data_IF_338862730186
#
_entry.id   IF_338862730186
#
_cell.length_a   1.000
_cell.length_b   1.000
_cell.length_c   1.000
_cell.angle_alpha   90.00
_cell.angle_beta   90.00
_cell.angle_gamma   90.00
#
_symmetry.space_group_name_H-M   'P 1'
#
loop_
_entity.id
_entity.type
_entity.pdbx_description
1 polymer ?
#
# COMPACT_ATOMS: atom_id res chain seq x y z
N UNK A 1 -41.52 -29.71 83.16
CA UNK A 1 -41.99 -28.15 82.54
C UNK A 1 -40.55 -27.77 81.70
N UNK A 2 -40.54 -27.43 80.57
CA UNK A 2 -41.42 -27.33 79.24
C UNK A 2 -40.41 -27.80 78.44
N UNK A 3 -41.16 -28.66 77.08
CA UNK A 3 -40.52 -29.37 76.36
C UNK A 3 -40.01 -28.51 75.20
N UNK A 4 -38.74 -28.59 75.27
CA UNK A 4 -37.54 -28.67 74.50
C UNK A 4 -38.10 -29.12 72.90
N UNK A 5 -38.69 -30.03 72.59
CA UNK A 5 -39.25 -30.36 71.45
C UNK A 5 -39.42 -29.69 70.02
N UNK A 6 -39.84 -28.18 69.91
CA UNK A 6 -40.06 -27.19 68.77
C UNK A 6 -38.92 -26.59 68.32
N UNK A 7 -37.87 -26.73 69.16
CA UNK A 7 -36.70 -25.65 68.55
C UNK A 7 -35.55 -26.45 67.66
N UNK A 8 -35.38 -27.73 67.31
CA UNK A 8 -34.45 -28.23 66.67
C UNK A 8 -35.53 -28.36 65.33
N UNK A 9 -36.62 -28.69 65.24
CA UNK A 9 -37.58 -28.19 63.64
C UNK A 9 -37.54 -27.13 63.27
N UNK A 10 -37.37 -26.09 63.83
CA UNK A 10 -37.77 -25.34 63.23
C UNK A 10 -36.08 -24.41 63.02
N UNK A 11 -34.81 -24.66 63.47
CA UNK A 11 -33.39 -24.74 63.10
C UNK A 11 -33.24 -25.22 61.73
N UNK A 12 -33.67 -26.14 61.66
CA UNK A 12 -33.27 -27.29 59.82
C UNK A 12 -34.82 -26.50 58.90
N UNK A 13 -35.81 -26.47 59.20
CA UNK A 13 -36.57 -25.53 58.18
C UNK A 13 -36.38 -23.94 57.98
N UNK A 14 -35.49 -23.41 59.29
CA UNK A 14 -34.80 -21.90 58.32
C UNK A 14 -33.82 -22.68 57.68
N UNK A 15 -32.69 -23.32 58.01
CA UNK A 15 -31.27 -23.58 57.60
C UNK A 15 -32.26 -24.24 55.50
N UNK A 16 -32.77 -25.20 55.41
CA UNK A 16 -33.56 -24.74 54.04
C UNK A 16 -34.04 -23.91 53.16
N UNK A 17 -34.66 -23.51 53.83
CA UNK A 17 -34.83 -22.29 53.38
C UNK A 17 -33.86 -21.19 52.85
N UNK A 18 -32.64 -21.18 53.61
CA UNK A 18 -32.06 -20.09 53.61
C UNK A 18 -31.19 -20.17 52.28
N UNK A 19 -30.95 -21.81 52.03
CA UNK A 19 -30.04 -22.13 50.91
C UNK A 19 -30.70 -21.96 49.53
N UNK A 20 -31.94 -22.53 49.85
CA UNK A 20 -32.60 -22.42 48.33
C UNK A 20 -33.03 -20.80 47.96
N UNK A 21 -33.28 -20.17 49.00
CA UNK A 21 -32.91 -18.38 48.29
C UNK A 21 -31.81 -18.07 47.97
N UNK A 22 -30.81 -18.59 48.36
CA UNK A 22 -29.41 -18.68 47.85
C UNK A 22 -28.89 -19.04 46.55
N UNK A 23 -29.40 -19.90 46.29
CA UNK A 23 -29.29 -20.40 44.78
C UNK A 23 -30.80 -20.20 44.02
N UNK A 24 -31.35 -19.91 44.41
CA UNK A 24 -32.45 -18.75 43.58
C UNK A 24 -32.14 -17.50 43.24
N UNK A 25 -31.86 -16.62 44.17
CA UNK A 25 -30.21 -15.46 43.82
C UNK A 25 -29.30 -15.60 42.61
N UNK A 26 -28.70 -17.06 43.11
CA UNK A 26 -27.69 -17.68 42.19
C UNK A 26 -28.19 -17.61 40.55
N UNK A 27 -29.09 -18.27 40.63
CA UNK A 27 -29.58 -18.67 39.11
C UNK A 27 -30.03 -17.35 38.11
N UNK A 28 -31.27 -16.62 39.24
CA UNK A 28 -31.18 -14.94 38.72
C UNK A 28 -30.13 -14.15 38.20
N UNK A 29 -29.04 -14.36 38.72
CA UNK A 29 -27.90 -13.14 38.40
C UNK A 29 -26.87 -14.13 37.63
N UNK A 30 -27.07 -15.38 37.38
CA UNK A 30 -26.52 -16.22 36.13
C UNK A 30 -27.39 -15.69 34.77
N UNK A 31 -28.99 -16.17 35.18
CA UNK A 31 -29.37 -15.76 33.76
C UNK A 31 -29.68 -14.13 33.62
N UNK A 32 -29.69 -13.62 34.27
CA UNK A 32 -29.91 -11.78 33.79
C UNK A 32 -28.13 -11.59 33.30
N UNK A 33 -26.80 -12.56 33.70
CA UNK A 33 -26.04 -11.91 32.80
C UNK A 33 -26.05 -12.77 31.34
N UNK A 34 -26.69 -13.86 31.22
CA UNK A 34 -26.96 -14.40 30.50
C UNK A 34 -27.66 -13.86 29.21
N UNK A 35 -29.15 -13.07 29.31
CA UNK A 35 -29.89 -12.15 29.45
C UNK A 35 -29.03 -10.77 28.24
N UNK A 36 -28.03 -9.86 29.68
CA UNK A 36 -27.40 -8.76 29.05
C UNK A 36 -26.97 -9.18 27.89
N UNK A 37 -25.97 -10.55 28.01
CA UNK A 37 -24.83 -10.89 27.06
C UNK A 37 -25.88 -11.02 25.43
N UNK A 38 -26.85 -11.89 25.80
CA UNK A 38 -27.83 -11.94 24.60
C UNK A 38 -28.19 -10.88 23.87
N UNK A 39 -28.26 -9.43 25.33
CA UNK A 39 -29.15 -8.40 24.41
C UNK A 39 -27.96 -8.01 23.85
N UNK A 40 -26.85 -7.65 24.13
CA UNK A 40 -25.65 -7.09 23.57
C UNK A 40 -25.19 -7.39 22.20
N UNK A 41 -25.56 -8.91 22.55
CA UNK A 41 -24.83 -9.95 20.86
C UNK A 41 -25.77 -9.51 20.24
N UNK A 42 -27.43 -9.24 20.83
CA UNK A 42 -28.51 -8.77 19.30
C UNK A 42 -28.38 -7.49 18.86
N UNK A 43 -28.06 -6.70 19.78
CA UNK A 43 -27.92 -5.17 19.32
C UNK A 43 -26.67 -4.89 18.49
N UNK A 44 -25.62 -5.63 19.17
CA UNK A 44 -24.26 -5.85 17.56
C UNK A 44 -24.52 -6.52 16.32
N UNK A 45 -25.60 -7.57 16.40
CA UNK A 45 -25.87 -8.07 15.23
C UNK A 45 -26.98 -7.69 14.48
N UNK A 46 -27.90 -6.34 15.09
CA UNK A 46 -28.78 -5.72 14.41
C UNK A 46 -27.65 -4.22 14.01
N UNK A 47 -26.98 -3.77 14.92
CA UNK A 47 -26.21 -2.44 14.45
C UNK A 47 -25.57 -2.93 13.40
N UNK A 48 -24.76 -4.16 13.42
CA UNK A 48 -24.27 -4.39 11.87
C UNK A 48 -25.24 -4.53 10.66
N UNK A 49 -26.43 -5.02 10.60
CA UNK A 49 -27.31 -5.50 9.45
C UNK A 49 -27.81 -3.93 9.15
N UNK A 50 -28.14 -3.08 10.35
CA UNK A 50 -28.90 -1.99 10.07
C UNK A 50 -27.95 -0.62 9.10
N UNK A 51 -26.61 -0.41 9.77
CA UNK A 51 -25.53 0.11 9.63
C UNK A 51 -24.66 0.18 8.80
N UNK A 52 -24.67 -1.07 7.98
CA UNK A 52 -23.96 -1.46 6.52
C UNK A 52 -22.71 -1.46 6.76
N UNK A 53 -21.82 -0.89 7.99
CA UNK A 53 -20.64 -0.62 8.05
C UNK A 53 -20.37 -1.78 8.72
N UNK A 54 -20.03 -2.96 7.81
CA UNK A 54 -18.66 -4.04 8.32
C UNK A 54 -17.70 -3.34 9.40
N UNK A 55 -17.29 -4.07 10.30
CA UNK A 55 -15.95 -3.76 10.82
C UNK A 55 -14.71 -4.06 9.69
N UNK A 56 -13.94 -2.45 9.66
CA UNK A 56 -13.33 -2.68 8.82
C UNK A 56 -11.58 -4.42 9.05
N UNK A 57 -11.69 -4.67 8.12
CA UNK A 57 -10.53 -5.86 8.14
C UNK A 57 -9.26 -5.53 8.76
N UNK A 58 -9.58 -6.07 10.26
CA UNK A 58 -8.03 -5.88 10.85
C UNK A 58 -6.85 -6.71 10.20
N UNK A 59 -6.29 -6.19 9.21
CA UNK A 59 -5.03 -6.10 8.75
C UNK A 59 -4.48 -5.15 7.99
N UNK A 60 -3.83 -4.11 8.73
CA UNK A 60 -3.88 -3.02 8.77
C UNK A 60 -3.02 -2.64 7.29
N UNK A 61 -2.06 -3.26 6.41
CA UNK A 61 -1.59 -2.72 5.60
C UNK A 61 -0.48 -4.44 4.65
N UNK A 62 -0.35 -4.35 3.58
CA UNK A 62 0.48 -4.88 2.54
C UNK A 62 0.89 -4.46 1.24
N UNK A 63 2.78 -5.07 0.72
CA UNK A 63 2.64 -4.63 -0.45
C UNK A 63 2.47 -6.60 -0.95
N UNK A 64 1.70 -6.53 -2.11
CA UNK A 64 1.38 -8.19 -2.83
C UNK A 64 1.08 -7.79 -3.93
N UNK A 65 2.22 -8.77 -4.76
CA UNK A 65 2.59 -8.79 -6.43
C UNK A 65 1.09 -9.69 -6.85
N UNK A 66 0.49 -9.45 -7.80
CA UNK A 66 -0.29 -10.41 -8.84
C UNK A 66 0.33 -10.50 -10.26
N UNK A 67 0.89 -11.65 -10.01
CA UNK A 67 1.41 -12.40 -11.82
C UNK A 67 0.10 -12.60 -12.30
N UNK A 68 -0.43 -11.71 -13.58
CA UNK A 68 -0.78 -12.18 -14.81
C UNK A 68 -0.40 -13.00 -15.94
N UNK A 69 -1.27 -14.24 -15.93
CA UNK A 69 -0.67 -15.42 -17.34
C UNK A 69 -1.88 -15.36 -18.20
N UNK A 70 -0.95 -15.68 -19.46
CA UNK A 70 -1.87 -15.84 -20.57
C UNK A 70 -2.03 -17.76 -21.09
N UNK A 71 -3.01 -18.21 -21.14
CA UNK A 71 -2.62 -19.33 -22.20
C UNK A 71 -1.73 -19.47 -23.23
N UNK A 72 -1.11 -20.50 -22.92
CA UNK A 72 -0.26 -20.88 -24.16
C UNK A 72 1.46 -20.25 -24.04
N UNK A 73 1.55 -19.41 -22.98
CA UNK A 73 2.50 -18.34 -22.75
C UNK A 73 3.18 -19.43 -21.49
N UNK A 74 5.05 -18.98 -22.08
CA UNK A 74 6.02 -19.97 -21.06
C UNK A 74 5.98 -19.82 -19.88
N UNK A 75 5.34 -18.57 -19.20
CA UNK A 75 5.32 -18.07 -17.42
C UNK A 75 4.76 -16.61 -17.77
N UNK A 76 4.06 -15.60 -16.40
CA UNK A 76 3.59 -14.80 -16.46
C UNK A 76 3.91 -13.52 -17.45
N UNK A 77 2.72 -12.71 -18.41
CA UNK A 77 3.40 -11.51 -18.94
C UNK A 77 3.42 -10.13 -18.32
N UNK A 78 3.12 -10.35 -17.37
CA UNK A 78 3.32 -9.05 -16.56
C UNK A 78 2.55 -9.40 -15.23
N UNK A 79 2.92 -8.15 -13.83
CA UNK A 79 2.52 -8.24 -12.46
C UNK A 79 2.07 -6.81 -12.06
N UNK A 80 0.88 -6.75 -10.92
CA UNK A 80 0.35 -5.84 -10.79
C UNK A 80 1.08 -5.78 -9.20
N UNK A 81 1.43 -4.99 -8.96
CA UNK A 81 2.37 -4.55 -7.05
C UNK A 81 0.97 -3.59 -6.42
N UNK A 82 0.24 -4.25 -5.78
CA UNK A 82 -0.71 -3.91 -5.27
C UNK A 82 0.04 -3.03 -3.62
N UNK A 83 -0.06 -2.11 -3.44
CA UNK A 83 -0.03 -1.38 -2.03
C UNK A 83 -0.76 -0.75 -1.47
N UNK A 84 -1.15 -1.59 0.00
CA UNK A 84 -1.86 -0.89 0.94
C UNK A 84 -1.36 -0.36 2.15
N UNK A 85 -1.62 1.19 2.43
CA UNK A 85 -1.19 1.32 3.94
C UNK A 85 -1.65 0.85 5.30
N UNK A 86 -0.96 0.25 6.08
CA UNK A 86 -1.15 0.15 7.58
C UNK A 86 -2.17 0.96 8.41
N UNK A 87 -1.61 2.15 8.01
CA UNK A 87 -2.79 3.53 8.87
C UNK A 87 -4.12 3.68 7.94
N UNK A 88 -4.56 2.89 6.39
CA UNK A 88 -5.40 2.94 6.12
C UNK A 88 -5.02 4.59 4.89
N UNK A 89 -5.48 4.27 3.51
CA UNK A 89 -5.35 5.14 2.16
C UNK A 89 -5.66 4.64 1.47
N UNK A 90 -5.67 4.77 0.42
CA UNK A 90 -6.24 4.92 -1.28
C UNK A 90 -5.05 4.11 -2.03
N UNK A 91 -5.28 2.82 -2.21
CA UNK A 91 -4.91 1.27 -3.04
C UNK A 91 -3.63 1.87 -4.07
N UNK A 92 -2.72 1.64 -3.64
CA UNK A 92 -1.84 1.79 -5.13
C UNK A 92 -1.75 0.91 -5.98
N UNK A 93 -1.94 0.59 -7.10
CA UNK A 93 -1.46 -0.14 -8.08
C UNK A 93 -0.64 -0.44 -9.26
N UNK A 94 0.21 -0.78 -9.23
CA UNK A 94 1.25 -0.29 -10.45
C UNK A 94 1.84 -1.50 -11.75
N UNK A 95 1.68 -1.25 -12.71
CA UNK A 95 2.08 -2.20 -13.90
C UNK A 95 3.11 -2.37 -13.72
N UNK A 96 3.60 -3.30 -13.35
CA UNK A 96 5.23 -4.27 -13.51
C UNK A 96 4.86 -5.15 -15.07
N UNK A 97 5.93 -4.61 -15.88
CA UNK A 97 6.45 -5.02 -17.57
C UNK A 97 6.84 -6.35 -17.31
N UNK A 98 7.42 -6.85 -18.59
CA UNK A 98 7.89 -8.10 -18.32
C UNK A 98 9.82 -7.61 -18.58
N UNK A 99 9.66 -6.67 -18.96
CA UNK A 99 10.89 -5.94 -19.55
C UNK A 99 11.59 -4.65 -18.38
N UNK A 100 10.98 -4.74 -17.29
CA UNK A 100 11.29 -3.87 -15.97
C UNK A 100 12.81 -5.02 -15.30
N UNK A 101 13.70 -4.10 -15.25
CA UNK A 101 15.04 -4.52 -14.63
C UNK A 101 14.77 -4.41 -13.58
N UNK A 102 14.74 -5.85 -12.44
CA UNK A 102 14.86 -5.79 -11.55
C UNK A 102 16.49 -5.82 -10.78
N UNK A 103 16.35 -6.29 -9.14
CA UNK A 103 17.84 -6.31 -8.71
C UNK A 103 18.24 -7.67 -8.46
N UNK A 104 18.90 -8.65 -8.97
CA UNK A 104 19.08 -9.70 -8.44
C UNK A 104 19.70 -9.71 -7.20
N UNK A 105 20.47 -11.36 -6.71
CA UNK A 105 20.98 -11.37 -4.98
C UNK A 105 22.32 -10.71 -5.15
N UNK A 106 23.09 -10.41 -6.03
CA UNK A 106 24.77 -9.75 -6.30
C UNK A 106 24.29 -8.64 -6.99
N UNK A 107 23.07 -7.70 -6.64
CA UNK A 107 23.32 -6.60 -7.44
C UNK A 107 23.46 -6.61 -9.77
N UNK A 108 23.26 -7.84 -9.92
CA UNK A 108 23.05 -7.55 -11.25
C UNK A 108 21.52 -7.52 -11.30
N UNK A 109 21.58 -7.35 -12.68
CA UNK A 109 20.19 -6.86 -13.67
C UNK A 109 19.66 -7.90 -13.81
N UNK A 110 18.73 -8.24 -13.40
CA UNK A 110 17.12 -9.30 -14.28
C UNK A 110 15.94 -9.08 -14.49
N UNK A 111 15.90 -9.08 -15.81
CA UNK A 111 14.41 -8.63 -16.34
C UNK A 111 12.94 -9.67 -15.40
N UNK A 112 11.91 -8.48 -15.19
CA UNK A 112 11.21 -8.91 -14.22
C UNK A 112 10.34 -10.10 -15.00
N UNK A 113 10.18 -10.66 -16.14
CA UNK A 113 10.24 -12.13 -16.86
C UNK A 113 10.82 -13.31 -16.59
N UNK A 114 12.09 -12.80 -16.01
CA UNK A 114 12.53 -14.16 -15.84
C UNK A 114 12.40 -14.80 -14.29
N UNK A 115 12.02 -13.36 -13.77
CA UNK A 115 12.18 -13.48 -12.20
C UNK A 115 10.92 -13.26 -11.72
N UNK A 116 9.86 -13.62 -12.62
CA UNK A 116 8.34 -14.20 -12.86
C UNK A 116 8.49 -15.66 -12.99
N UNK A 117 9.20 -16.17 -13.96
CA UNK A 117 9.28 -17.42 -14.77
C UNK A 117 9.98 -18.42 -13.26
N UNK A 118 10.91 -17.65 -12.84
CA UNK A 118 12.17 -18.28 -11.72
C UNK A 118 11.62 -18.52 -10.37
N UNK A 119 10.53 -17.64 -10.37
CA UNK A 119 9.29 -17.70 -8.63
C UNK A 119 10.46 -16.72 -8.30
N UNK A 120 11.07 -15.94 -8.49
CA UNK A 120 11.99 -14.95 -7.50
C UNK A 120 11.44 -13.51 -7.37
N UNK A 121 10.29 -13.23 -8.12
CA UNK A 121 9.73 -12.04 -8.38
C UNK A 121 9.87 -11.65 -7.00
N UNK A 122 9.18 -11.95 -5.58
CA UNK A 122 9.07 -11.04 -4.90
C UNK A 122 10.25 -10.35 -4.26
N UNK A 123 11.78 -10.92 -4.06
CA UNK A 123 12.47 -11.26 -3.41
C UNK A 123 13.60 -9.71 -4.69
N UNK A 124 13.37 -10.19 -5.70
CA UNK A 124 14.15 -9.23 -6.69
C UNK A 124 13.59 -7.79 -6.88
N UNK A 125 12.46 -8.04 -7.12
CA UNK A 125 11.31 -6.49 -6.98
C UNK A 125 11.20 -6.35 -5.44
N UNK A 126 11.46 -6.95 -4.31
CA UNK A 126 11.33 -6.26 -3.05
C UNK A 126 13.13 -5.50 -2.88
N UNK A 127 13.77 -6.45 -3.63
CA UNK A 127 14.84 -4.88 -3.09
C UNK A 127 15.02 -3.67 -4.36
N UNK A 128 14.07 -3.96 -5.40
CA UNK A 128 14.25 -2.00 -5.85
C UNK A 128 13.19 -1.54 -5.22
N UNK A 129 12.06 -1.89 -4.74
CA UNK A 129 11.26 -1.35 -3.88
C UNK A 129 11.49 -0.98 -2.59
N UNK A 130 12.89 -1.23 -1.95
CA UNK A 130 13.54 -1.37 -0.92
C UNK A 130 12.76 -2.27 0.39
N UNK A 131 11.49 -3.09 0.12
CA UNK A 131 10.31 -3.40 1.03
C UNK A 131 10.00 -4.92 0.86
N UNK A 132 10.22 -5.64 1.53
CA UNK A 132 9.34 -7.28 1.96
C UNK A 132 8.33 -7.11 1.03
N UNK A 133 7.80 -8.34 -0.27
CA UNK A 133 6.90 -8.36 -0.97
C UNK A 133 6.17 -9.20 -0.17
N UNK A 134 5.14 -9.06 0.24
CA UNK A 134 4.26 -9.83 1.28
C UNK A 134 3.57 -11.05 1.10
N UNK A 135 3.04 -11.43 -0.36
CA UNK A 135 2.68 -11.84 -1.13
C UNK A 135 2.76 -12.13 -2.55
N UNK A 136 3.05 -13.04 -3.05
CA UNK A 136 2.71 -13.38 -4.78
C UNK A 136 1.36 -14.32 -5.09
N UNK A 137 0.80 -13.97 -5.57
CA UNK A 137 -0.41 -14.57 -6.39
C UNK A 137 -0.33 -14.70 -7.96
N UNK A 138 -1.12 -15.80 -8.56
CA UNK A 138 -0.67 -15.87 -9.72
C UNK A 138 -2.27 -15.89 -10.27
N UNK A 139 -3.09 -15.36 -11.38
CA UNK A 139 -4.01 -15.12 -11.88
C UNK A 139 -4.07 -15.07 -13.42
N UNK A 140 -5.03 -16.02 -14.11
CA UNK A 140 -4.50 -15.94 -15.56
C UNK A 140 -5.53 -13.54 -15.79
N UNK A 141 -4.79 -13.16 -17.05
CA UNK A 141 -5.26 -12.14 -17.68
C UNK A 141 -6.98 -12.04 -17.87
N UNK A 142 -7.21 -12.71 -18.11
CA UNK A 142 -8.43 -13.31 -18.35
C UNK A 142 -9.45 -12.66 -16.73
N UNK A 143 -9.04 -13.20 -15.40
CA UNK A 143 -9.57 -12.26 -14.90
C UNK A 143 -10.12 -11.31 -14.82
N UNK A 144 -8.87 -10.39 -15.02
CA UNK A 144 -9.35 -9.01 -15.29
C UNK A 144 -10.74 -8.55 -15.51
N UNK A 145 -11.00 -9.61 -16.80
CA UNK A 145 -12.63 -8.93 -17.35
C UNK A 145 -13.64 -9.70 -16.36
N UNK A 146 -13.55 -10.88 -15.87
CA UNK A 146 -14.16 -11.65 -14.75
C UNK A 146 -14.54 -10.25 -13.64
N UNK A 147 -13.29 -9.68 -13.22
CA UNK A 147 -13.29 -8.69 -11.83
C UNK A 147 -14.25 -7.74 -12.29
N UNK A 148 -14.20 -7.16 -13.70
CA UNK A 148 -14.71 -5.74 -14.19
C UNK A 148 -16.30 -6.18 -14.49
N UNK A 149 -16.21 -7.08 -14.28
CA UNK A 149 -18.37 -7.58 -14.99
C UNK A 149 -18.61 -6.96 -16.27
N UNK A 150 -17.82 -6.40 -16.93
CA UNK A 150 -18.35 -6.16 -18.68
C UNK A 150 -17.76 -6.90 -19.62
N UNK A 151 -18.09 -6.39 -20.96
CA UNK A 151 -17.38 -7.18 -21.93
C UNK A 151 -16.69 -6.06 -22.77
N UNK A 152 -16.70 -4.98 -22.39
CA UNK A 152 -16.00 -3.88 -22.98
C UNK A 152 -15.34 -3.02 -21.83
N UNK A 153 -13.93 -2.45 -22.19
CA UNK A 153 -13.66 -1.53 -20.87
C UNK A 153 -13.54 -0.28 -21.87
N UNK A 154 -13.96 1.11 -21.07
CA UNK A 154 -13.69 1.93 -21.86
C UNK A 154 -12.05 2.43 -21.28
N UNK A 155 -11.11 2.62 -21.48
CA UNK A 155 -9.97 3.49 -21.52
C UNK A 155 -9.12 4.39 -22.14
N UNK A 156 -8.78 5.37 -21.35
CA UNK A 156 -8.38 6.77 -21.40
C UNK A 156 -6.53 7.03 -21.41
N UNK A 157 -6.56 7.49 -22.46
CA UNK A 157 -5.11 7.08 -22.92
C UNK A 157 -4.89 8.63 -23.51
N UNK A 158 -3.48 9.42 -23.29
CA UNK A 158 -2.87 10.31 -23.67
C UNK A 158 -2.35 10.61 -25.18
N UNK A 159 -2.22 9.41 -25.66
CA UNK A 159 -2.08 8.90 -27.25
C UNK A 159 -2.69 7.92 -27.69
N UNK A 160 -3.06 8.10 -29.15
CA UNK A 160 -3.40 6.71 -29.75
C UNK A 160 -2.33 5.61 -29.62
N UNK A 161 -3.01 4.21 -28.81
CA UNK A 161 -2.28 3.13 -29.63
C UNK A 161 -2.64 2.05 -30.32
N UNK A 162 -1.72 1.63 -31.03
CA UNK A 162 -1.40 0.49 -31.90
C UNK A 162 -1.00 -0.75 -31.33
N UNK A 163 -1.99 -2.03 -31.92
CA UNK A 163 -0.74 -3.38 -31.02
C UNK A 163 -1.74 -4.09 -32.54
N UNK A 164 -0.62 -4.77 -32.73
CA UNK A 164 -0.38 -5.87 -33.69
C UNK A 164 -0.79 -7.26 -32.59
N UNK A 165 -1.99 -7.55 -32.99
CA UNK A 165 -2.96 -8.54 -32.66
C UNK A 165 -2.79 -9.87 -33.53
N UNK A 166 -3.10 -11.27 -33.22
CA UNK A 166 -2.95 -12.09 -34.01
C UNK A 166 -4.13 -12.04 -35.13
N UNK A 167 -5.38 -11.30 -34.50
CA UNK A 167 -6.39 -11.34 -35.43
C UNK A 167 -6.35 -10.20 -36.61
N UNK A 168 -5.39 -8.78 -36.45
CA UNK A 168 -5.18 -8.07 -36.86
C UNK A 168 -4.18 -6.83 -36.18
N UNK A 169 -4.47 -5.50 -36.22
CA UNK A 169 -4.00 -4.43 -35.72
C UNK A 169 -5.36 -3.88 -34.89
N UNK A 170 -5.51 -3.56 -34.00
CA UNK A 170 -6.15 -3.15 -32.65
C UNK A 170 -5.19 -1.53 -32.33
N UNK A 171 -6.22 -0.75 -33.02
CA UNK A 171 -5.90 0.60 -32.92
C UNK A 171 -7.14 1.56 -31.54
N UNK A 172 -6.23 1.73 -30.69
CA UNK A 172 -7.11 2.18 -29.12
C UNK A 172 -6.90 3.51 -29.36
N UNK A 173 -8.14 4.68 -29.05
CA UNK A 173 -8.12 6.05 -28.97
C UNK A 173 -8.42 6.13 -27.79
N UNK A 174 -7.67 7.52 -27.25
CA UNK A 174 -8.19 8.29 -26.12
C UNK A 174 -10.32 8.37 -25.92
N UNK A 175 -10.26 7.36 -24.89
CA UNK A 175 -11.86 7.26 -24.53
C UNK A 175 -12.29 6.02 -25.04
N UNK A 176 -11.33 5.18 -26.08
CA UNK A 176 -11.86 4.01 -27.01
C UNK A 176 -12.34 2.64 -26.19
N UNK A 177 -12.85 1.79 -26.74
CA UNK A 177 -12.99 0.57 -26.08
C UNK A 177 -11.92 -0.58 -26.21
N UNK A 178 -11.67 -1.47 -25.57
CA UNK A 178 -10.82 -2.43 -25.55
C UNK A 178 -11.69 -3.27 -25.01
N UNK A 179 -12.06 -4.59 -26.28
CA UNK A 179 -12.84 -5.83 -25.63
C UNK A 179 -12.04 -6.81 -24.61
N UNK A 180 -12.73 -7.32 -23.70
CA UNK A 180 -12.56 -8.04 -22.72
C UNK A 180 -11.57 -9.37 -23.26
N UNK A 181 -12.58 -9.80 -24.48
CA UNK A 181 -11.49 -11.29 -24.98
C UNK A 181 -10.25 -10.66 -25.59
N UNK A 182 -9.78 -9.47 -25.75
CA UNK A 182 -8.28 -8.98 -26.42
C UNK A 182 -7.41 -8.97 -25.50
N UNK A 183 -7.99 -9.07 -24.28
CA UNK A 183 -6.93 -8.96 -23.06
C UNK A 183 -5.55 -9.75 -22.96
N UNK A 184 -5.96 -11.19 -23.39
CA UNK A 184 -4.61 -11.93 -23.20
C UNK A 184 -3.66 -11.79 -24.70
N UNK A 185 -4.57 -11.79 -25.70
CA UNK A 185 -3.61 -10.49 -27.11
C UNK A 185 -2.73 -9.28 -26.81
N UNK A 186 -3.11 -8.52 -25.85
CA UNK A 186 -2.66 -7.10 -26.06
C UNK A 186 -1.51 -7.16 -24.60
N UNK A 187 -2.09 -8.41 -23.81
CA UNK A 187 -0.90 -8.99 -22.58
C UNK A 187 0.22 -9.59 -23.48
N UNK A 188 0.09 -10.21 -24.14
CA UNK A 188 1.22 -10.59 -24.49
C UNK A 188 2.05 -10.48 -26.04
N UNK A 189 1.16 -9.36 -26.66
CA UNK A 189 1.89 -8.36 -27.64
C UNK A 189 3.03 -8.21 -27.84
N UNK A 190 3.58 -8.68 -28.43
CA UNK A 190 5.30 -7.94 -28.44
C UNK A 190 5.52 -6.01 -28.76
N UNK A 191 4.84 -5.67 -29.19
CA UNK A 191 4.25 -4.42 -29.48
C UNK A 191 5.15 -3.56 -30.48
N UNK A 192 4.97 -3.06 -31.37
CA UNK A 192 5.94 -2.36 -32.18
C UNK A 192 6.73 -0.73 -30.66
N UNK A 193 5.98 -0.23 -29.69
CA UNK A 193 6.63 0.23 -29.01
C UNK A 193 6.20 0.07 -27.76
N UNK A 194 7.08 -0.53 -26.36
CA UNK A 194 6.95 -0.78 -25.74
C UNK A 194 6.23 0.03 -25.04
N UNK A 195 6.71 1.12 -24.85
CA UNK A 195 6.05 2.63 -23.95
C UNK A 195 4.98 2.57 -23.66
N UNK A 196 4.32 2.62 -25.25
CA UNK A 196 2.72 2.66 -25.64
C UNK A 196 1.95 1.38 -25.10
N UNK A 197 2.88 0.33 -25.43
CA UNK A 197 1.61 -0.71 -24.90
C UNK A 197 1.56 -1.03 -23.57
N UNK A 198 2.67 -0.44 -22.56
CA UNK A 198 2.76 -0.72 -21.37
C UNK A 198 1.64 0.21 -20.88
N UNK A 199 1.55 1.58 -21.51
CA UNK A 199 0.39 2.54 -20.81
C UNK A 199 -0.98 2.14 -21.49
N UNK A 200 -0.90 1.36 -22.69
CA UNK A 200 -2.42 0.48 -22.94
C UNK A 200 -2.72 -0.42 -21.62
N UNK A 201 -1.53 -1.15 -21.51
CA UNK A 201 -2.04 -2.26 -20.51
C UNK A 201 -2.38 -1.64 -19.00
N UNK A 202 -1.69 -0.41 -18.57
CA UNK A 202 -1.73 0.24 -17.74
C UNK A 202 -3.25 0.58 -17.49
N UNK A 203 -3.66 0.92 -18.40
CA UNK A 203 -5.14 1.73 -18.89
C UNK A 203 -6.00 0.70 -18.87
N UNK A 204 -6.03 -0.05 -19.55
CA UNK A 204 -6.78 -1.65 -19.30
C UNK A 204 -6.91 -1.91 -18.06
N UNK A 205 -5.89 -1.88 -17.33
CA UNK A 205 -6.03 -2.19 -16.00
C UNK A 205 -7.21 -1.77 -15.16
N UNK A 206 -6.52 -0.20 -15.05
CA UNK A 206 -7.04 0.61 -14.35
C UNK A 206 -8.95 0.74 -14.89
N UNK A 207 -9.35 0.89 -16.28
CA UNK A 207 -11.06 0.52 -16.46
C UNK A 207 -11.05 -0.75 -16.26
N UNK A 208 -10.34 -1.98 -15.97
CA UNK A 208 -11.10 -3.01 -15.27
C UNK A 208 -11.16 -3.21 -13.87
N UNK A 209 -10.30 -2.43 -12.78
CA UNK A 209 -11.01 -2.18 -11.77
C UNK A 209 -11.62 -1.25 -11.43
N UNK A 210 -11.29 0.38 -12.06
CA UNK A 210 -12.81 1.01 -11.79
C UNK A 210 -14.19 0.44 -11.70
N UNK A 211 -14.06 -0.35 -13.22
CA UNK A 211 -15.51 -0.92 -13.49
C UNK A 211 -15.92 -2.41 -12.49
N UNK A 212 -15.30 -3.00 -12.24
CA UNK A 212 -15.07 -3.55 -10.95
C UNK A 212 -15.44 -3.11 -9.33
N UNK A 213 -14.98 -1.58 -9.42
CA UNK A 213 -15.23 -1.07 -8.28
C UNK A 213 -17.08 -0.42 -8.06
N UNK A 214 -17.17 -0.39 -9.12
CA UNK A 214 -19.20 -0.08 -9.57
C UNK A 214 -20.06 -1.01 -9.16
N UNK A 215 -19.25 -2.59 -9.22
CA UNK A 215 -20.40 -3.48 -8.52
C UNK A 215 -20.11 -3.65 -7.17
N UNK A 216 -21.44 -4.02 -7.09
CA UNK A 216 -22.13 -4.04 -5.62
C UNK A 216 -20.87 -4.89 -4.50
N UNK A 217 -20.88 -4.22 -3.35
CA UNK A 217 -19.75 -5.19 -2.63
C UNK A 217 -20.07 -6.78 -2.37
N UNK A 218 -21.04 -7.05 -1.89
CA UNK A 218 -21.42 -8.18 -1.73
C UNK A 218 -21.00 -9.21 -2.50
N UNK A 219 -20.71 -8.59 -4.35
CA UNK A 219 -20.17 -9.25 -5.42
C UNK A 219 -18.60 -8.98 -5.62
N UNK A 220 -18.41 -8.14 -5.37
CA UNK A 220 -16.95 -7.65 -5.04
C UNK A 220 -16.06 -8.88 -4.14
N UNK A 221 -16.71 -8.71 -3.32
CA UNK A 221 -16.11 -10.25 -2.30
C UNK A 221 -16.13 -11.22 -2.98
N UNK A 222 -17.05 -11.84 -3.82
CA UNK A 222 -16.71 -12.92 -4.61
C UNK A 222 -15.81 -13.35 -5.63
N UNK A 223 -15.49 -12.45 -5.94
CA UNK A 223 -14.67 -12.28 -7.27
C UNK A 223 -13.30 -13.20 -7.63
N UNK A 224 -12.87 -13.49 -5.99
CA UNK A 224 -11.70 -14.30 -5.95
C UNK A 224 -12.15 -15.60 -6.40
N UNK A 225 -13.25 -15.95 -5.60
CA UNK A 225 -13.69 -17.04 -5.60
C UNK A 225 -13.37 -17.66 -4.20
N UNK A 226 -13.32 -19.47 -4.04
CA UNK A 226 -12.63 -19.98 -3.00
C UNK A 226 -11.22 -20.13 -3.43
N UNK A 227 -10.22 -19.07 -3.73
CA UNK A 227 -8.99 -19.81 -4.20
C UNK A 227 -7.84 -20.00 -2.93
N UNK A 228 -7.80 -21.48 -3.47
CA UNK A 228 -6.72 -21.89 -2.72
C UNK A 228 -5.33 -21.93 -2.04
N UNK A 229 -4.45 -20.62 -2.30
CA UNK A 229 -3.91 -20.51 -2.42
C UNK A 229 -3.02 -20.35 -0.90
N UNK A 230 -2.51 -21.46 -0.47
CA UNK A 230 -2.14 -21.28 1.01
C UNK A 230 -1.17 -19.80 1.15
N UNK A 231 -2.21 -19.50 2.33
CA UNK A 231 -1.30 -17.68 2.79
C UNK A 231 -0.19 -18.09 3.69
N UNK A 232 0.50 -18.45 3.73
CA UNK A 232 1.95 -18.18 4.73
C UNK A 232 1.98 -16.98 4.88
N UNK A 233 1.35 -16.93 6.09
CA UNK A 233 1.94 -15.13 6.89
C UNK A 233 0.93 -13.78 6.42
N UNK A 234 1.09 -13.68 5.18
CA UNK A 234 0.34 -12.86 3.87
C UNK A 234 -0.38 -12.40 3.76
N UNK A 235 -1.50 -11.44 2.88
CA UNK A 235 -2.38 -11.04 2.38
C UNK A 235 -2.92 -11.99 1.48
N UNK A 236 -4.39 -12.22 2.01
CA UNK A 236 -4.93 -13.15 0.80
C UNK A 236 -5.47 -13.16 -0.62
N UNK A 237 -5.33 -13.46 -1.92
CA UNK A 237 -5.73 -12.80 -2.90
C UNK A 237 -7.19 -12.34 -2.86
N UNK A 238 -8.19 -12.80 -1.66
CA UNK A 238 -9.25 -11.98 -1.58
C UNK A 238 -9.37 -10.67 -0.85
N UNK A 239 -8.54 -10.44 -0.34
CA UNK A 239 -7.94 -9.27 0.46
C UNK A 239 -7.27 -8.41 -0.41
N UNK A 240 -6.55 -9.08 -1.33
CA UNK A 240 -5.60 -8.14 -2.74
C UNK A 240 -6.46 -7.29 -3.58
N UNK A 241 -7.25 -8.26 -3.56
CA UNK A 241 -8.29 -8.08 -5.31
C UNK A 241 -9.70 -7.17 -4.85
N UNK A 242 -10.11 -7.38 -3.21
CA UNK A 242 -10.90 -6.32 -2.47
C UNK A 242 -10.28 -4.89 -2.61
N UNK A 243 -8.76 -5.07 -2.21
CA UNK A 243 -8.40 -3.58 -2.10
C UNK A 243 -8.35 -2.81 -3.60
N UNK A 244 -7.61 -3.50 -4.79
CA UNK A 244 -7.43 -3.07 -5.75
C UNK A 244 -8.89 -3.03 -6.76
N UNK A 245 -9.94 -3.71 -6.36
CA UNK A 245 -11.41 -3.21 -6.89
C UNK A 245 -11.99 -2.34 -5.80
N UNK A 246 -11.33 -1.49 -5.14
CA UNK A 246 -11.97 -0.13 -4.08
C UNK A 246 -12.03 0.73 -5.13
N UNK A 247 -13.26 2.11 -4.96
CA UNK A 247 -13.41 2.80 -5.76
C UNK A 247 -12.39 4.14 -5.35
N UNK A 248 -11.44 3.57 -4.92
CA UNK A 248 -10.22 4.61 -4.17
C UNK A 248 -8.64 4.22 -4.82
N UNK A 249 -8.77 2.86 -5.03
CA UNK A 249 -7.73 2.34 -6.20
C UNK A 249 -7.06 3.31 -6.80
N UNK A 250 -5.74 3.59 -7.12
CA UNK A 250 -5.14 4.17 -8.01
C UNK A 250 -4.47 3.61 -8.82
N UNK A 251 -4.36 3.33 -9.92
CA UNK A 251 -3.80 2.46 -11.02
C UNK A 251 -2.59 3.05 -11.85
N UNK A 252 -1.64 3.22 -11.53
CA UNK A 252 -0.51 3.61 -12.60
C UNK A 252 0.79 3.02 -13.09
N UNK A 253 1.23 3.63 -14.15
CA UNK A 253 2.48 2.86 -14.16
C UNK A 253 3.68 3.16 -13.24
N UNK A 254 4.41 1.87 -12.86
CA UNK A 254 5.74 1.21 -12.36
C UNK A 254 6.74 2.74 -12.76
N UNK A 255 6.85 3.24 -11.60
CA UNK A 255 8.25 4.69 -11.97
C UNK A 255 9.24 4.27 -12.84
N UNK A 256 9.49 4.17 -13.84
CA UNK A 256 10.99 3.68 -14.99
C UNK A 256 11.31 4.58 -15.57
N UNK A 257 12.27 4.85 -15.99
CA UNK A 257 12.89 5.26 -17.00
C UNK A 257 13.12 4.43 -17.96
N UNK A 258 13.75 4.41 -19.23
CA UNK A 258 13.60 3.41 -20.58
C UNK A 258 15.07 3.33 -20.72
N UNK A 259 15.62 2.26 -20.94
CA UNK A 259 17.45 2.47 -21.68
C UNK A 259 17.26 1.28 -22.79
N UNK A 260 17.66 1.81 -24.01
CA UNK A 260 18.29 0.91 -25.11
C UNK A 260 19.68 0.25 -24.77
N UNK A 261 19.93 -0.84 -24.81
CA UNK A 261 21.16 -1.24 -24.28
C UNK A 261 21.87 -2.72 -25.50
N UNK A 262 22.83 -2.65 -25.88
CA UNK A 262 22.87 -3.45 -27.30
C UNK A 262 21.61 -4.53 -27.82
N UNK A 263 20.83 -3.23 -28.34
CA UNK A 263 19.53 -3.94 -29.14
C UNK A 263 18.44 -4.15 -28.22
N UNK A 264 18.49 -4.38 -26.75
CA UNK A 264 17.43 -4.69 -25.77
C UNK A 264 17.10 -3.12 -25.44
N UNK A 265 15.70 -3.54 -25.20
CA UNK A 265 14.86 -2.44 -24.50
C UNK A 265 14.44 -2.79 -23.10
N UNK A 266 14.55 -1.94 -22.44
CA UNK A 266 14.43 -2.27 -21.02
C UNK A 266 13.56 -1.00 -19.89
N UNK A 267 12.84 -1.06 -18.92
CA UNK A 267 12.71 -0.29 -18.30
C UNK A 267 13.27 -0.50 -16.93
N UNK A 268 14.02 0.87 -16.94
CA UNK A 268 15.37 0.86 -15.57
C UNK A 268 14.54 1.64 -14.70
N UNK A 269 14.18 0.82 -13.31
CA UNK A 269 13.25 1.69 -11.85
C UNK A 269 13.98 2.83 -11.55
N UNK A 270 13.46 3.36 -11.00
CA UNK A 270 13.28 5.21 -10.29
C UNK A 270 13.40 5.21 -8.89
N UNK A 271 14.39 4.86 -7.75
CA UNK A 271 14.33 3.83 -7.11
C UNK A 271 13.69 5.42 -5.85
N UNK A 272 14.05 6.41 -6.25
CA UNK A 272 13.64 7.44 -5.64
C UNK A 272 12.41 7.68 -5.77
N UNK A 273 11.64 7.76 -7.32
CA UNK A 273 10.01 8.22 -7.75
C UNK A 273 9.50 6.60 -6.58
N UNK A 274 10.28 5.42 -6.85
CA UNK A 274 9.39 4.42 -6.38
C UNK A 274 8.92 4.15 -4.90
N UNK A 275 10.27 5.28 -3.67
CA UNK A 275 10.10 4.91 -2.53
C UNK A 275 8.90 6.55 -2.51
N UNK A 276 9.22 7.31 -3.00
CA UNK A 276 8.47 8.31 -2.92
C UNK A 276 6.99 8.07 -3.18
N UNK A 277 6.71 7.18 -4.03
CA UNK A 277 5.33 7.02 -4.28
C UNK A 277 4.78 5.86 -3.50
N UNK A 278 6.25 5.32 -2.93
CA UNK A 278 5.23 4.02 -1.75
C UNK A 278 5.23 4.44 -0.59
N UNK A 279 6.09 5.54 0.04
CA UNK A 279 6.08 6.37 1.08
C UNK A 279 4.78 7.11 1.46
N UNK A 280 4.72 8.10 0.23
CA UNK A 280 3.25 8.87 0.28
C UNK A 280 2.19 8.24 0.58
N UNK A 281 1.81 6.99 -0.50
CA UNK A 281 0.82 6.26 -0.27
C UNK A 281 0.92 5.31 0.77
N UNK A 282 1.99 4.96 1.56
CA UNK A 282 1.99 4.06 2.91
C UNK A 282 3.60 4.29 3.68
N UNK A 283 3.18 5.39 4.35
CA UNK A 283 4.29 6.08 5.64
C UNK A 283 4.57 5.22 6.17
N UNK A 284 4.06 3.98 6.54
CA UNK A 284 4.28 2.93 7.94
C UNK A 284 5.00 2.10 7.02
N UNK A 285 5.25 1.95 5.58
CA UNK A 285 6.78 1.08 4.95
C UNK A 285 8.07 2.32 5.45
N UNK A 286 7.93 2.22 6.75
CA UNK A 286 9.40 3.25 6.93
C UNK A 286 10.38 3.61 6.46
N UNK A 287 10.87 4.63 5.55
CA UNK A 287 12.61 4.87 5.92
C UNK A 287 13.05 4.34 7.08
N UNK A 288 14.56 4.22 7.24
CA UNK A 288 15.19 3.38 8.17
C UNK A 288 15.40 4.83 9.26
N UNK A 289 15.17 6.33 8.55
CA UNK A 289 15.32 7.47 9.40
C UNK A 289 14.91 8.14 8.90
N UNK A 290 13.89 8.77 9.94
CA UNK A 290 13.00 10.11 10.25
C UNK A 290 14.07 11.49 9.94
N UNK A 291 13.92 12.37 8.88
CA UNK A 291 14.30 13.86 9.27
C UNK A 291 13.57 14.95 9.48
N UNK A 292 13.33 15.27 10.76
CA UNK A 292 12.87 16.31 11.61
C UNK A 292 13.34 17.81 10.40
N UNK A 293 12.54 18.36 9.99
CA UNK A 293 13.08 19.73 9.80
C UNK A 293 12.43 20.84 10.63
N UNK A 294 13.63 22.11 10.77
CA UNK A 294 12.79 22.87 12.37
C UNK A 294 13.52 24.42 11.43
N UNK A 295 12.22 24.83 11.33
CA UNK A 295 12.21 26.54 10.90
C UNK A 295 13.25 27.25 11.88
N UNK A 296 14.35 27.37 11.60
CA UNK A 296 15.13 28.43 12.75
C UNK A 296 15.36 29.64 12.25
N UNK A 297 15.15 29.69 11.21
CA UNK A 297 15.50 30.82 10.16
C UNK A 297 14.55 32.00 10.02
N UNK A 298 13.30 32.17 10.94
CA UNK A 298 12.02 33.05 11.10
C UNK A 298 11.62 33.45 9.59
N UNK A 299 11.83 32.78 8.93
CA UNK A 299 11.36 32.78 7.48
C UNK A 299 10.25 31.71 6.67
N UNK A 300 8.93 32.71 6.43
CA UNK A 300 7.98 31.61 6.25
C UNK A 300 8.21 31.16 4.93
N UNK A 301 8.15 29.85 4.98
CA UNK A 301 8.35 28.50 3.54
C UNK A 301 9.39 28.24 3.57
N UNK A 302 10.06 28.45 4.30
CA UNK A 302 11.97 28.04 5.08
C UNK A 302 11.66 26.55 5.29
N UNK A 303 10.97 25.82 6.13
CA UNK A 303 11.03 24.85 6.52
C UNK A 303 11.01 23.90 5.18
N UNK A 304 9.48 24.17 4.71
CA UNK A 304 8.73 23.41 3.30
C UNK A 304 9.59 23.48 2.26
N UNK A 305 10.56 24.27 1.79
CA UNK A 305 11.54 24.50 0.75
C UNK A 305 12.43 23.37 1.11
N UNK A 306 13.17 23.17 2.54
CA UNK A 306 13.15 22.17 2.75
C UNK A 306 13.31 21.06 2.91
N UNK A 307 12.02 20.33 3.53
CA UNK A 307 11.51 19.21 2.85
C UNK A 307 10.98 19.16 1.35
N UNK A 308 10.88 19.81 0.31
CA UNK A 308 10.63 20.04 -1.21
C UNK A 308 12.24 19.32 -1.32
N UNK A 309 13.01 19.63 -1.16
CA UNK A 309 14.68 19.83 -1.75
C UNK A 309 15.10 17.85 -0.95
N UNK A 310 14.57 17.72 -0.08
CA UNK A 310 15.09 16.41 0.90
C UNK A 310 14.21 15.34 0.37
N UNK A 311 12.81 15.73 -0.37
CA UNK A 311 11.91 14.66 -0.57
C UNK A 311 12.70 13.61 -1.84
N UNK A 312 13.57 13.76 -2.24
CA UNK A 312 14.53 12.89 -2.81
C UNK A 312 15.60 11.71 -2.17
N UNK A 313 15.47 12.19 -1.29
CA UNK A 313 16.11 11.23 0.25
C UNK A 313 14.75 9.99 0.96
N UNK A 314 15.93 8.95 1.01
CA UNK A 314 14.89 7.74 1.34
C UNK A 314 15.05 7.45 2.90
N UNK A 315 14.21 8.72 3.41
CA UNK A 315 13.65 9.33 4.77
C UNK A 315 12.36 9.60 5.26
N UNK A 316 11.50 9.33 6.31
CA UNK A 316 10.76 9.98 6.89
C UNK A 316 10.62 11.55 6.66
N UNK A 317 9.75 12.17 6.50
CA UNK A 317 10.03 13.56 6.24
C UNK A 317 8.34 14.45 6.81
N UNK A 318 8.51 14.34 8.26
CA UNK A 318 7.43 15.03 8.83
C UNK A 318 7.12 16.25 8.22
N UNK A 319 6.04 17.03 8.64
CA UNK A 319 6.09 18.39 8.23
C UNK A 319 6.87 19.26 9.11
N UNK A 320 7.33 20.62 8.54
CA UNK A 320 8.23 21.29 9.09
C UNK A 320 7.79 22.00 10.58
N UNK A 321 8.75 21.80 11.52
CA UNK A 321 8.18 22.47 12.63
C UNK A 321 8.82 23.45 12.97
N UNK A 322 8.43 24.77 14.22
CA UNK A 322 9.55 25.99 14.47
C UNK A 322 10.69 25.41 15.49
N UNK A 323 11.95 25.77 15.25
CA UNK A 323 12.92 25.56 16.23
C UNK A 323 12.47 26.50 17.32
N UNK A 324 14.01 26.18 18.59
CA UNK A 324 12.88 27.01 19.78
C UNK A 324 13.71 28.45 19.63
N UNK A 325 14.25 28.59 18.83
CA UNK A 325 15.09 30.04 18.14
C UNK A 325 14.61 30.38 17.12
N UNK A 326 14.64 32.02 16.34
CA UNK A 326 14.66 31.84 14.92
C UNK A 326 16.04 32.86 14.86
N UNK A 327 17.21 32.69 15.62
CA UNK A 327 18.37 33.55 15.26
C UNK A 327 19.29 32.65 15.10
N UNK A 328 19.03 31.23 13.94
CA UNK A 328 19.89 31.04 13.96
C UNK A 328 20.95 31.22 12.55
N UNK A 329 21.94 31.91 12.80
CA UNK A 329 22.79 32.18 11.49
C UNK A 329 23.20 31.23 10.43
N UNK A 330 23.39 29.94 10.79
CA UNK A 330 23.85 28.87 9.53
C UNK A 330 22.95 27.36 10.31
N UNK A 331 22.45 26.64 8.85
CA UNK A 331 21.64 25.81 8.92
C UNK A 331 22.70 24.71 9.67
N UNK A 332 21.85 24.34 10.69
CA UNK A 332 22.82 22.97 11.24
C UNK A 332 22.30 21.36 11.18
N UNK A 333 22.61 20.16 10.90
CA UNK A 333 21.74 19.43 10.81
C UNK A 333 22.77 18.44 11.99
N UNK A 334 22.15 18.13 12.87
CA UNK A 334 22.37 17.37 13.91
C UNK A 334 21.42 15.66 13.59
N UNK A 335 22.97 14.76 14.43
CA UNK A 335 22.70 13.52 13.93
C UNK A 335 23.49 12.41 14.74
N UNK A 336 23.01 11.12 15.09
CA UNK A 336 23.87 10.48 15.83
C UNK A 336 24.79 9.35 14.97
N UNK A 337 25.54 8.80 15.32
CA UNK A 337 26.70 7.70 15.10
C UNK A 337 26.08 7.12 13.48
N UNK A 338 24.80 6.63 13.88
CA UNK A 338 24.36 5.99 13.32
C UNK A 338 23.48 6.75 11.69
N UNK A 339 22.83 7.87 11.62
CA UNK A 339 22.14 7.90 10.71
C UNK A 339 23.23 9.93 10.06
N UNK A 340 24.71 9.55 10.94
CA UNK A 340 25.66 10.64 10.38
C UNK A 340 25.80 10.27 8.82
N UNK A 341 25.81 9.17 7.87
CA UNK A 341 26.13 9.29 6.59
C UNK A 341 24.70 9.69 5.62
N UNK A 342 23.48 10.07 6.13
CA UNK A 342 21.96 10.32 5.82
C UNK A 342 22.43 11.94 5.90
N UNK A 343 22.90 12.63 7.47
CA UNK A 343 23.32 13.53 7.50
C UNK A 343 24.87 14.16 6.52
N UNK A 344 24.77 13.50 5.50
CA UNK A 344 26.41 14.22 4.70
C UNK A 344 25.69 14.44 3.41
N UNK A 345 24.40 13.58 3.31
CA UNK A 345 23.77 13.77 1.53
C UNK A 345 22.31 14.82 1.71
N UNK A 346 21.88 14.88 3.24
CA UNK A 346 21.01 16.65 3.66
C UNK A 346 22.18 17.58 2.76
N UNK A 347 23.18 17.32 3.60
CA UNK A 347 23.87 18.61 3.43
C UNK A 347 24.38 18.75 2.27
N UNK A 348 24.80 17.51 1.18
CA UNK A 348 24.98 18.03 0.18
C UNK A 348 23.89 18.47 -0.95
N UNK A 349 22.53 17.62 -0.62
CA UNK A 349 21.64 18.49 -1.51
C UNK A 349 21.07 20.14 -1.05
N UNK A 350 21.67 20.09 -0.11
CA UNK A 350 20.95 21.56 0.39
C UNK A 350 22.13 22.22 0.33
N UNK A 351 23.23 22.11 0.01
CA UNK A 351 24.73 22.93 -0.61
C UNK A 351 25.03 23.85 0.68
N UNK A 352 24.75 23.35 1.40
CA UNK A 352 24.97 24.11 2.85
C UNK A 352 24.63 23.72 4.36
N UNK A 353 25.08 24.34 5.01
CA UNK A 353 24.83 23.62 6.85
C UNK A 353 26.41 23.19 7.09
N UNK A 354 26.11 22.73 8.55
CA UNK A 354 27.07 22.11 9.80
C UNK A 354 26.77 20.74 9.84
N UNK A 355 27.39 19.68 9.84
CA UNK A 355 27.13 18.30 10.25
C UNK A 355 27.39 18.30 11.54
N UNK A 356 26.47 18.29 12.49
CA UNK A 356 27.30 18.37 14.00
C UNK A 356 26.33 17.16 15.09
N UNK A 357 27.15 16.49 15.72
CA UNK A 357 26.88 15.39 16.92
C UNK A 357 24.99 15.62 17.67
N UNK A 358 24.50 15.09 17.41
CA UNK A 358 22.64 15.09 18.23
C UNK A 358 22.97 14.01 19.17
N UNK A 359 23.90 14.00 19.92
CA UNK A 359 23.84 12.95 21.36
C UNK A 359 22.21 12.28 21.86
N UNK A 360 21.46 13.58 21.97
CA UNK A 360 20.11 13.69 22.30
C UNK A 360 18.94 13.44 21.59
N UNK A 361 19.24 12.94 20.51
CA UNK A 361 18.58 12.87 19.22
C UNK A 361 17.87 11.15 19.92
N UNK A 362 16.61 10.99 19.11
CA UNK A 362 15.89 9.37 19.28
C UNK A 362 17.07 8.85 18.01
N UNK A 363 17.82 7.13 18.35
CA UNK A 363 17.68 6.85 17.72
C UNK A 363 17.14 6.88 16.00
N UNK A 364 17.92 6.75 15.47
CA UNK A 364 17.11 7.18 13.46
C UNK A 364 16.55 8.44 13.32
N UNK A 365 16.82 9.33 14.14
CA UNK A 365 16.57 10.61 13.60
C UNK A 365 17.53 11.38 13.51
N UNK A 366 17.37 12.49 12.49
CA UNK A 366 18.05 13.28 11.74
C UNK A 366 16.91 14.98 12.34
N UNK A 367 17.92 15.53 12.75
CA UNK A 367 17.15 16.90 12.56
C UNK A 367 17.68 18.03 12.48
N UNK A 368 17.55 18.77 11.16
CA UNK A 368 17.89 20.39 10.33
C UNK A 368 17.16 21.13 10.89
N UNK A 369 17.78 22.40 11.69
CA UNK A 369 17.68 23.51 11.82
C UNK A 369 17.60 24.49 10.72
N UNK A 370 16.93 25.16 10.32
CA UNK A 370 16.92 26.22 8.88
C UNK A 370 17.83 27.26 9.68
N UNK A 371 19.00 27.73 8.99
CA UNK A 371 19.51 29.23 9.52
C UNK A 371 19.17 30.35 8.43
N UNK A 372 19.66 31.29 8.39
CA UNK A 372 19.60 32.34 7.51
C UNK A 372 20.39 32.27 6.69
N UNK A 373 21.48 31.41 6.51
CA UNK A 373 21.68 30.99 5.43
C UNK A 373 21.29 30.06 4.21
N UNK A 374 19.97 29.70 4.56
CA UNK A 374 19.18 29.05 3.49
C UNK A 374 18.31 30.15 3.20
N UNK A 375 18.60 30.33 1.58
CA UNK A 375 17.54 31.19 0.71
C UNK A 375 16.94 30.26 -0.31
N UNK A 376 15.49 30.62 -0.47
CA UNK A 376 14.48 29.44 -0.68
C UNK A 376 14.29 29.57 -2.26
N UNK A 377 15.14 30.37 -3.24
CA UNK A 377 14.76 30.77 -4.25
C UNK A 377 15.95 30.17 -5.16
N UNK A 378 15.78 28.98 -6.07
CA UNK A 378 15.57 28.99 -7.65
C UNK A 378 14.67 27.36 -7.82
N UNK A 379 14.01 27.38 -7.90
CA UNK A 379 12.46 27.35 -8.88
C UNK A 379 12.32 27.99 -9.90
N UNK A 380 13.03 28.47 -11.14
CA UNK A 380 12.61 29.10 -11.84
C UNK A 380 11.85 28.42 -12.91
N UNK A 381 10.91 28.94 -13.29
CA UNK A 381 10.09 29.01 -14.44
C UNK A 381 11.19 29.35 -15.73
N UNK A 382 11.83 28.20 -16.73
CA UNK A 382 11.65 28.63 -17.47
C UNK A 382 10.77 28.82 -18.51
N UNK A 383 10.02 29.99 -18.54
CA UNK A 383 9.98 30.51 -20.29
C UNK A 383 11.15 30.64 -20.73
N UNK A 384 10.97 30.29 -21.89
CA UNK A 384 11.08 29.95 -23.18
C UNK A 384 12.23 30.98 -23.92
N UNK A 385 13.08 31.05 -24.71
CA UNK A 385 12.65 30.66 -26.40
C UNK A 385 12.47 30.01 -27.09
#
# INVERSE_FOLDING_TARGET
MPASRGYRSDRLRRRRRSRVERSQAWLLYVLAGAVAFAAVLGAWYVAGRLTGEEPAPERSGFLAAVQLTVPGEDGPVAALLAVQDPEGGDPGVYLIPPDLLLEGPNGEYVFAADAMAAGDLAADLGRVVDAPIDAVHTVPVSDLGEWAGTTELQVDLEKPVSVDLQSGVLVVKDGGTVSVADLPAVFSSPGANRRELTALQTAVVDAALEAAALRPVAERRRLTGSSASPSVEGATLADVVARMTSATAVVETFPAGTRVAEGQFAFVPKPAEIQANITRRSPAYDAAVTVQVLNGSGRVGAGEAVVEKLASLDVDLPAPLNADSFSYAQTQILAGAETLPVARDIRAILGRGVVLDGPDLPDGMVQVIVGHDFKAQESGTKDQP
#
